data_IF_762881721104
#
_entry.id   IF_762881721104
#
_cell.length_a   1.000
_cell.length_b   1.000
_cell.length_c   1.000
_cell.angle_alpha   90.00
_cell.angle_beta   90.00
_cell.angle_gamma   90.00
#
_symmetry.space_group_name_H-M   'P 1'
#
loop_
_entity.id
_entity.type
_entity.pdbx_description
1 polymer ?
#
# COMPACT_ATOMS: atom_id res chain seq x y z
N UNK A 1 30.11 2.30 29.66
CA UNK A 1 28.98 2.23 28.24
C UNK A 1 28.95 1.38 27.45
N UNK A 2 30.25 0.29 27.20
CA UNK A 2 29.99 -0.89 26.23
C UNK A 2 28.99 -1.79 27.14
N UNK A 3 28.74 -1.69 28.02
CA UNK A 3 28.10 -3.03 28.86
C UNK A 3 26.55 -2.68 28.58
N UNK A 4 26.32 -1.57 29.71
CA UNK A 4 24.87 -0.73 29.25
C UNK A 4 23.83 -0.79 27.53
N UNK A 5 24.87 -0.79 26.84
CA UNK A 5 24.92 -0.72 25.44
C UNK A 5 24.71 -2.13 24.71
N UNK A 6 25.24 -3.14 25.58
CA UNK A 6 25.09 -4.60 24.98
C UNK A 6 23.99 -5.25 25.72
N UNK A 7 23.85 -4.81 27.05
CA UNK A 7 22.45 -5.24 27.79
C UNK A 7 21.15 -4.33 26.75
N UNK A 8 20.51 -3.43 26.56
CA UNK A 8 20.01 -2.78 25.61
C UNK A 8 19.68 -2.92 24.11
N UNK A 9 21.32 -4.37 23.61
CA UNK A 9 20.82 -4.77 22.42
C UNK A 9 20.22 -6.27 22.71
N UNK A 10 20.64 -6.82 23.61
CA UNK A 10 19.99 -7.83 23.96
C UNK A 10 18.79 -8.12 24.16
N UNK A 11 18.19 -6.86 25.03
CA UNK A 11 16.95 -6.33 25.32
C UNK A 11 15.79 -6.33 23.89
N UNK A 12 16.44 -5.92 23.46
CA UNK A 12 16.05 -5.40 21.86
C UNK A 12 16.14 -6.76 21.25
N UNK A 13 17.27 -7.60 20.86
CA UNK A 13 17.00 -9.13 20.14
C UNK A 13 15.64 -9.85 21.01
N UNK A 14 15.47 -10.11 22.21
CA UNK A 14 14.84 -10.74 23.06
C UNK A 14 13.24 -10.07 23.01
N UNK A 15 13.02 -8.84 22.74
CA UNK A 15 11.99 -8.27 21.79
C UNK A 15 11.27 -8.37 20.85
N UNK A 16 12.36 -8.92 19.94
CA UNK A 16 12.12 -9.21 18.52
C UNK A 16 11.62 -10.37 18.33
N UNK A 17 12.41 -11.10 18.94
CA UNK A 17 11.90 -12.66 19.04
C UNK A 17 10.58 -12.71 19.56
N UNK A 18 9.94 -12.27 20.96
CA UNK A 18 8.51 -11.92 20.82
C UNK A 18 7.74 -11.57 19.66
N UNK A 19 8.18 -10.45 19.27
CA UNK A 19 7.21 -9.58 18.02
C UNK A 19 6.71 -10.73 16.87
N UNK A 20 8.53 -11.21 16.51
CA UNK A 20 8.72 -12.60 15.85
C UNK A 20 7.26 -13.61 15.86
N UNK A 21 7.20 -13.72 17.12
CA UNK A 21 6.83 -15.01 17.65
C UNK A 21 4.56 -14.42 17.20
N UNK A 22 4.75 -13.15 18.03
CA UNK A 22 3.45 -12.80 18.02
C UNK A 22 2.78 -12.70 16.24
N UNK A 23 3.78 -12.24 15.30
CA UNK A 23 3.37 -12.37 13.69
C UNK A 23 3.21 -13.45 13.29
N UNK A 24 4.03 -14.56 13.64
CA UNK A 24 3.54 -15.73 13.40
C UNK A 24 2.02 -16.43 13.79
N UNK A 25 1.84 -16.25 14.80
CA UNK A 25 0.87 -16.01 15.50
C UNK A 25 -0.73 -15.72 14.77
N UNK A 26 -0.41 -14.57 14.50
CA UNK A 26 -1.44 -13.47 13.90
C UNK A 26 -1.18 -14.19 12.38
N UNK A 27 -0.40 -14.74 11.79
CA UNK A 27 -0.24 -15.32 10.73
C UNK A 27 -0.95 -16.11 10.41
N UNK A 28 -0.89 -17.44 11.30
CA UNK A 28 -1.66 -18.42 11.66
C UNK A 28 -3.56 -18.23 11.65
N UNK A 29 -3.65 -17.31 12.96
CA UNK A 29 -4.94 -16.92 12.64
C UNK A 29 -5.80 -16.81 11.04
N UNK A 30 -4.76 -15.50 11.09
CA UNK A 30 -5.06 -15.13 8.99
C UNK A 30 -5.32 -16.73 8.40
N UNK A 31 -4.74 -16.98 8.17
CA UNK A 31 -4.68 -18.55 7.43
C UNK A 31 -5.96 -19.13 7.96
N UNK A 32 -6.07 -19.65 9.12
CA UNK A 32 -7.07 -19.98 9.27
C UNK A 32 -8.86 -19.47 8.81
N UNK A 33 -8.46 -18.20 9.30
CA UNK A 33 -9.49 -17.24 8.55
C UNK A 33 -9.89 -17.11 7.54
N UNK A 34 -8.76 -17.42 6.13
CA UNK A 34 -9.17 -18.14 5.02
C UNK A 34 -9.23 -19.51 4.68
N UNK A 35 -9.36 -20.05 5.32
CA UNK A 35 -9.63 -21.76 5.06
C UNK A 35 -11.20 -21.75 5.35
N UNK A 36 -11.31 -21.13 6.58
CA UNK A 36 -13.19 -21.16 7.24
C UNK A 36 -14.21 -20.18 5.92
N UNK A 37 -12.96 -19.37 5.02
CA UNK A 37 -13.75 -18.73 3.93
C UNK A 37 -14.00 -19.13 2.91
N UNK A 38 -13.51 -20.60 2.68
CA UNK A 38 -13.96 -21.30 0.95
C UNK A 38 -13.57 -20.73 0.15
N UNK A 39 -12.06 -20.11 -0.01
CA UNK A 39 -11.70 -19.19 -1.51
C UNK A 39 -12.18 -18.21 -1.84
N UNK A 40 -13.08 -17.32 -1.05
CA UNK A 40 -14.03 -15.83 -0.89
C UNK A 40 -12.88 -15.06 -0.39
N UNK A 41 -12.20 -14.77 -0.90
CA UNK A 41 -10.80 -13.35 -0.35
C UNK A 41 -11.71 -12.18 -0.69
N UNK A 42 -12.57 -11.78 0.37
CA UNK A 42 -12.97 -10.77 0.72
C UNK A 42 -11.66 -9.74 1.01
N UNK A 43 -10.93 -9.27 0.38
CA UNK A 43 -10.21 -8.02 1.25
C UNK A 43 -11.13 -7.16 1.43
N UNK A 44 -11.15 -6.60 2.84
CA UNK A 44 -12.10 -5.75 3.23
C UNK A 44 -11.49 -4.25 4.36
N UNK A 45 -11.45 -3.22 2.82
CA UNK A 45 -10.79 -2.06 3.17
C UNK A 45 -10.75 -1.13 4.36
N UNK A 46 -12.44 -1.19 4.40
CA UNK A 46 -12.74 -0.63 5.61
C UNK A 46 -12.71 -1.36 6.77
N UNK A 47 -12.86 -2.55 6.93
CA UNK A 47 -12.17 -3.27 8.21
C UNK A 47 -10.90 -3.10 8.74
N UNK A 48 -9.93 -3.24 7.36
CA UNK A 48 -8.32 -2.91 7.78
C UNK A 48 -8.66 -1.46 8.16
N UNK A 49 -8.75 -0.31 7.75
CA UNK A 49 -9.28 0.90 8.48
C UNK A 49 -9.36 0.82 10.04
N UNK A 50 -10.24 0.24 9.79
CA UNK A 50 -11.05 0.00 11.68
C UNK A 50 -9.67 -0.37 12.45
N UNK A 51 -9.14 -1.64 11.82
CA UNK A 51 -8.03 -1.96 12.78
C UNK A 51 -7.14 -1.17 12.92
N UNK A 52 -6.22 -0.44 12.21
CA UNK A 52 -5.63 0.66 11.52
C UNK A 52 -5.69 1.97 12.53
N UNK A 53 -6.94 2.18 13.03
CA UNK A 53 -7.33 3.81 13.46
C UNK A 53 -7.50 3.23 14.95
N UNK A 54 -7.71 2.11 15.28
CA UNK A 54 -8.03 1.66 16.95
C UNK A 54 -6.59 0.83 17.09
N UNK A 55 -5.33 0.95 16.30
CA UNK A 55 -4.31 0.48 17.19
C UNK A 55 -3.39 1.95 17.10
N UNK A 56 -4.19 3.14 16.31
CA UNK A 56 -3.14 4.41 16.29
C UNK A 56 -4.02 4.93 17.30
N UNK A 57 -4.90 4.68 17.88
CA UNK A 57 -5.76 5.51 19.18
C UNK A 57 -4.64 4.83 20.70
N UNK A 58 -4.83 3.28 20.50
CA UNK A 58 -4.21 2.32 21.55
C UNK A 58 -2.47 3.13 21.56
N UNK A 59 -2.00 3.08 20.74
CA UNK A 59 -0.53 3.70 20.65
C UNK A 59 0.18 4.17 21.64
N UNK A 60 1.03 3.50 22.95
CA UNK A 60 1.06 4.68 24.08
C UNK A 60 2.90 5.09 23.16
N UNK A 61 3.11 4.83 22.63
CA UNK A 61 4.10 5.82 21.81
C UNK A 61 5.86 4.60 22.39
N UNK A 62 6.90 5.48 21.94
CA UNK A 62 7.40 6.01 21.50
C UNK A 62 6.93 6.70 19.69
N UNK A 63 6.38 5.30 18.94
CA UNK A 63 6.52 5.83 17.85
C UNK A 63 5.10 6.83 17.31
N UNK A 64 5.22 7.34 16.24
CA UNK A 64 4.19 7.92 15.63
C UNK A 64 2.69 7.28 15.04
N UNK A 65 1.70 7.56 15.70
CA UNK A 65 0.37 6.91 15.17
C UNK A 65 0.46 6.32 13.39
N UNK A 66 0.95 7.25 12.50
CA UNK A 66 1.37 6.84 10.88
C UNK A 66 2.75 5.51 10.99
N UNK A 67 3.50 5.69 11.72
CA UNK A 67 4.76 4.91 12.07
C UNK A 67 3.81 3.35 12.07
N UNK A 68 2.93 3.47 13.56
CA UNK A 68 2.39 2.39 13.87
C UNK A 68 1.24 1.75 12.76
N UNK A 69 0.27 2.87 12.11
CA UNK A 69 -0.05 2.40 10.66
C UNK A 69 0.92 0.80 9.62
N UNK A 70 1.44 2.43 9.21
CA UNK A 70 2.95 1.58 8.47
C UNK A 70 3.00 0.01 8.57
N UNK A 71 3.01 -0.14 9.84
CA UNK A 71 3.75 -1.10 10.08
C UNK A 71 2.45 -2.61 10.45
N UNK A 72 1.41 -2.02 11.00
CA UNK A 72 0.91 -3.16 10.58
C UNK A 72 -0.45 -3.35 9.30
N UNK A 73 0.07 -2.26 8.43
CA UNK A 73 -0.05 -2.46 7.23
C UNK A 73 0.56 -3.33 6.17
N UNK A 74 1.89 -3.30 6.80
CA UNK A 74 2.86 -3.89 5.87
C UNK A 74 2.04 -5.84 6.60
N UNK A 75 2.33 -5.76 7.97
CA UNK A 75 1.78 -6.87 9.15
C UNK A 75 0.58 -7.78 7.83
N UNK A 76 -0.42 -7.07 7.80
CA UNK A 76 -1.72 -7.46 7.29
C UNK A 76 -1.84 -7.62 5.91
N UNK A 77 -0.64 -7.08 5.08
CA UNK A 77 -0.63 -7.26 3.53
C UNK A 77 -0.09 -8.76 3.29
N UNK A 78 1.14 -8.93 4.56
CA UNK A 78 2.13 -9.93 3.91
C UNK A 78 0.85 -11.05 4.55
N UNK A 79 0.49 -11.24 5.55
CA UNK A 79 -0.63 -12.37 5.81
C UNK A 79 -1.61 -12.74 4.76
N UNK A 80 -2.00 -11.44 4.12
CA UNK A 80 -2.91 -11.71 2.87
C UNK A 80 -2.06 -12.51 2.00
N UNK A 81 -1.09 -11.95 1.72
CA UNK A 81 -0.07 -12.57 0.73
C UNK A 81 -0.16 -14.24 0.84
N UNK A 82 -0.51 -14.89 1.67
CA UNK A 82 -0.26 -16.19 2.09
C UNK A 82 -0.73 -17.06 1.99
N UNK A 83 -1.94 -16.78 1.19
CA UNK A 83 -3.59 -17.44 0.54
C UNK A 83 -3.69 -17.22 -1.09
N UNK A 84 -3.57 -15.88 -1.76
CA UNK A 84 -3.35 -15.84 -2.88
C UNK A 84 -2.93 -14.39 -3.01
N UNK A 85 -1.49 -13.92 -3.69
CA UNK A 85 -1.83 -12.53 -3.86
C UNK A 85 -2.56 -11.35 -4.62
N UNK A 86 -3.21 -10.90 -4.61
CA UNK A 86 -3.89 -9.73 -4.73
C UNK A 86 -3.51 -9.18 -6.13
N UNK A 87 -4.36 -8.94 -7.34
CA UNK A 87 -4.02 -8.69 -8.09
C UNK A 87 -4.47 -7.22 -8.08
N UNK A 88 -3.38 -5.95 -8.14
CA UNK A 88 -4.24 -4.57 -8.00
C UNK A 88 -3.69 -3.98 -9.35
N UNK A 89 -5.06 -3.44 -10.33
CA UNK A 89 -4.11 -2.55 -11.99
C UNK A 89 -4.33 -1.44 -10.86
N UNK A 90 -3.28 -0.54 -11.62
CA UNK A 90 -3.15 0.95 -11.71
C UNK A 90 -2.74 1.71 -12.97
N UNK A 91 -2.75 3.11 -12.69
CA UNK A 91 -2.44 3.70 -13.59
C UNK A 91 -0.62 3.41 -14.01
N UNK A 92 -0.01 2.88 -14.94
CA UNK A 92 1.17 2.69 -15.19
C UNK A 92 1.87 3.93 -15.69
N UNK A 93 2.48 4.12 -15.96
CA UNK A 93 4.09 2.63 -16.45
C UNK A 93 4.28 2.30 -14.39
N UNK A 94 5.48 1.29 -14.54
CA UNK A 94 5.93 1.34 -13.09
C UNK A 94 6.74 2.79 -12.95
N UNK A 95 6.72 2.56 -11.53
CA UNK A 95 7.48 4.34 -11.13
C UNK A 95 6.34 5.63 -10.97
N UNK A 96 5.10 5.12 -11.23
CA UNK A 96 4.47 6.25 -11.10
C UNK A 96 3.89 6.56 -9.44
N UNK A 97 3.23 7.40 -9.75
CA UNK A 97 2.35 8.17 -8.18
C UNK A 97 1.15 6.83 -8.18
N UNK A 98 0.78 6.78 -9.07
CA UNK A 98 -0.47 5.38 -9.10
C UNK A 98 0.42 4.14 -8.33
N UNK A 99 1.14 3.77 -8.78
CA UNK A 99 1.73 2.43 -8.24
C UNK A 99 2.49 2.71 -7.09
N UNK A 100 3.04 3.73 -6.80
CA UNK A 100 3.39 4.17 -5.04
C UNK A 100 1.75 4.54 -4.12
N UNK A 101 0.88 4.97 -4.59
CA UNK A 101 -0.57 4.84 -3.71
C UNK A 101 -0.74 3.75 -3.69
N UNK A 102 -0.64 2.77 -4.65
CA UNK A 102 -1.52 0.98 -4.89
C UNK A 102 -0.36 0.62 -3.72
N UNK A 103 0.63 0.75 -3.39
CA UNK A 103 1.59 0.10 -2.53
C UNK A 103 1.13 0.58 -1.18
N UNK A 104 1.08 1.76 -1.32
CA UNK A 104 0.46 2.81 0.39
C UNK A 104 -0.54 2.01 1.29
N UNK A 105 -1.71 1.67 -0.24
CA UNK A 105 -2.92 1.65 0.11
C UNK A 105 -2.74 -0.21 0.65
N UNK A 106 -2.62 -0.83 0.03
CA UNK A 106 -2.40 -2.42 -0.43
C UNK A 106 -1.34 -3.42 0.47
N UNK A 107 -0.40 -2.23 0.72
CA UNK A 107 1.15 -2.62 1.53
C UNK A 107 2.13 -3.28 0.20
N UNK A 108 2.76 -4.34 0.57
CA UNK A 108 4.22 -4.39 -0.72
C UNK A 108 3.40 -5.98 -0.91
N UNK A 109 2.69 -6.39 -0.63
CA UNK A 109 2.47 -8.42 -0.89
C UNK A 109 1.99 -8.39 -2.27
N UNK A 110 0.66 -7.43 -2.58
CA UNK A 110 0.06 -7.62 -4.15
C UNK A 110 0.71 -7.69 -5.48
N UNK A 111 0.53 -8.36 -6.03
CA UNK A 111 0.95 -8.10 -7.85
C UNK A 111 0.22 -7.39 -8.48
N UNK A 112 1.35 -6.22 -8.54
CA UNK A 112 0.60 -4.83 -8.46
C UNK A 112 1.06 -4.90 -10.70
N UNK A 113 -0.15 -4.72 -11.30
CA UNK A 113 -0.50 -4.77 -12.56
C UNK A 113 -0.35 -3.02 -13.37
N UNK A 114 0.44 -2.67 -14.10
CA UNK A 114 0.19 -1.53 -14.86
C UNK A 114 -0.38 -1.21 -15.89
N UNK A 115 -1.54 -0.58 -16.15
CA UNK A 115 -2.38 -0.69 -17.52
C UNK A 115 -1.38 0.92 -18.23
N UNK A 116 -2.03 1.08 -19.07
CA UNK A 116 -1.44 1.79 -20.03
C UNK A 116 -2.52 3.03 -20.01
N UNK A 117 -3.99 2.62 -19.70
CA UNK A 117 -4.95 3.78 -19.77
C UNK A 117 -6.01 4.01 -18.69
N UNK A 118 -6.82 4.58 -17.70
CA UNK A 118 -7.76 4.57 -16.97
C UNK A 118 -8.41 3.47 -17.26
N UNK A 119 -8.80 3.60 -18.45
CA UNK A 119 -9.99 2.65 -19.15
C UNK A 119 -10.15 1.18 -19.12
N UNK A 120 -8.46 0.82 -19.11
CA UNK A 120 -7.98 -0.46 -18.75
C UNK A 120 -7.63 -0.99 -17.62
N UNK A 121 -7.66 -0.27 -16.48
CA UNK A 121 -7.63 -0.48 -14.83
C UNK A 121 -9.16 -0.78 -14.53
N UNK A 122 -10.43 0.09 -14.77
CA UNK A 122 -11.62 -0.61 -15.13
C UNK A 122 -12.04 -1.50 -15.87
N UNK A 123 -11.60 -2.24 -17.39
CA UNK A 123 -11.84 -2.94 -17.78
C UNK A 123 -11.18 -4.16 -17.06
N UNK A 124 -9.86 -4.56 -16.82
CA UNK A 124 -9.38 -5.40 -16.02
C UNK A 124 -9.65 -5.83 -14.32
N UNK A 125 -10.18 -4.99 -13.13
CA UNK A 125 -11.33 -5.13 -12.80
C UNK A 125 -12.61 -6.11 -12.74
N UNK A 126 -13.30 -5.54 -13.94
CA UNK A 126 -14.51 -5.60 -14.73
C UNK A 126 -14.57 -7.27 -15.45
N UNK A 127 -13.23 -7.18 -16.06
CA UNK A 127 -13.36 -8.68 -16.10
C UNK A 127 -12.60 -9.84 -15.58
N UNK A 128 -12.54 -9.21 -14.66
CA UNK A 128 -11.56 -10.54 -13.23
C UNK A 128 -10.39 -10.61 -13.59
N UNK A 129 -9.60 -9.98 -14.22
CA UNK A 129 -8.42 -10.38 -14.00
C UNK A 129 -7.20 -9.35 -13.45
N UNK A 130 -8.10 -8.47 -12.80
CA UNK A 130 -7.36 -7.65 -11.28
C UNK A 130 -8.69 -8.01 -10.13
N UNK A 131 -8.04 -7.82 -8.98
CA UNK A 131 -9.36 -8.02 -7.97
C UNK A 131 -9.31 -6.74 -7.31
N UNK A 132 -8.52 -5.66 -7.72
CA UNK A 132 -8.61 -4.51 -7.72
C UNK A 132 -8.20 -3.01 -8.33
N UNK A 133 -8.58 -2.03 -8.38
CA UNK A 133 -8.15 -1.28 -9.38
C UNK A 133 -7.87 0.25 -8.55
N UNK A 134 -6.49 0.91 -9.02
CA UNK A 134 -6.31 2.09 -8.18
C UNK A 134 -6.39 2.96 -9.29
N UNK A 135 -7.02 4.50 -9.57
CA UNK A 135 -6.95 5.09 -10.55
C UNK A 135 -7.10 6.55 -9.40
N UNK A 136 -6.23 7.32 -10.16
CA UNK A 136 -6.00 8.99 -9.44
C UNK A 136 -7.80 9.27 -9.75
N UNK A 137 -8.31 9.57 -8.96
CA UNK A 137 -9.56 10.85 -8.78
C UNK A 137 -9.49 12.54 -8.47
N UNK A 138 -8.67 13.04 -8.23
CA UNK A 138 -8.56 14.02 -7.92
C UNK A 138 -6.67 14.59 -7.76
N UNK A 139 -6.53 15.57 -8.36
CA UNK A 139 -5.04 16.17 -8.01
C UNK A 139 -4.90 17.50 -7.91
N UNK A 140 -3.81 17.98 -7.16
CA UNK A 140 -3.46 19.37 -6.72
C UNK A 140 -3.50 20.52 -7.46
N UNK A 141 -3.30 19.99 -8.90
CA UNK A 141 -3.12 20.82 -9.92
C UNK A 141 -4.28 21.43 -10.60
N UNK A 142 -4.67 20.31 -11.43
CA UNK A 142 -5.74 20.02 -12.36
C UNK A 142 -7.49 19.84 -11.81
N UNK A 143 -7.06 19.76 -10.25
CA UNK A 143 -8.51 19.34 -9.66
C UNK A 143 -8.75 18.05 -9.91
N UNK A 144 -10.61 17.27 -10.24
CA UNK A 144 -10.99 16.04 -10.09
C UNK A 144 -10.49 15.59 -11.56
N UNK A 145 -10.43 14.25 -11.86
CA UNK A 145 -9.44 13.23 -12.75
C UNK A 145 -11.01 13.17 -13.45
N UNK A 146 -12.11 14.47 -14.96
CA UNK A 146 -12.86 13.97 -15.22
C UNK A 146 -12.77 11.98 -15.62
N UNK A 147 -11.97 11.74 -16.54
CA UNK A 147 -12.28 10.51 -17.13
C UNK A 147 -12.54 9.12 -16.17
N UNK A 148 -12.13 9.63 -14.87
CA UNK A 148 -11.95 8.81 -13.68
C UNK A 148 -13.24 8.80 -13.20
N UNK A 149 -14.40 9.90 -13.26
CA UNK A 149 -15.52 10.04 -12.41
C UNK A 149 -16.76 9.23 -13.87
N UNK A 150 -16.31 10.17 -15.15
CA UNK A 150 -17.12 9.27 -15.65
C UNK A 150 -16.98 7.59 -16.17
N UNK A 151 -16.00 7.45 -16.08
CA UNK A 151 -15.32 6.35 -15.49
C UNK A 151 -16.81 5.39 -14.68
N UNK A 152 -16.14 5.87 -13.58
CA UNK A 152 -17.27 5.76 -11.90
C UNK A 152 -18.60 5.40 -12.33
N UNK A 153 -19.07 6.19 -13.12
CA UNK A 153 -20.46 6.27 -13.07
C UNK A 153 -21.08 5.55 -14.67
N UNK A 154 -20.27 5.25 -15.61
CA UNK A 154 -20.70 4.17 -16.19
C UNK A 154 -20.37 2.74 -16.05
N UNK A 155 -19.65 2.43 -14.83
CA UNK A 155 -19.38 1.33 -14.98
C UNK A 155 -20.17 0.27 -13.54
N UNK A 156 -20.32 -0.95 -13.21
CA UNK A 156 -21.26 -1.14 -12.23
C UNK A 156 -19.73 -1.43 -10.41
N UNK A 157 -18.90 -1.12 -10.95
CA UNK A 157 -17.60 -1.12 -9.83
C UNK A 157 -17.85 -0.60 -9.17
N UNK A 158 -17.67 -0.41 -7.70
CA UNK A 158 -17.77 0.49 -6.23
C UNK A 158 -16.15 0.45 -5.83
N UNK A 159 -16.27 1.80 -5.45
CA UNK A 159 -15.28 2.54 -4.45
C UNK A 159 -15.51 2.02 -3.32
N UNK A 160 -14.37 1.33 -2.94
CA UNK A 160 -14.12 0.67 -1.37
C UNK A 160 -12.74 1.00 -0.66
N UNK A 161 -12.26 2.05 -1.01
CA UNK A 161 -11.26 2.76 -0.34
C UNK A 161 -10.96 4.22 -1.49
N UNK A 162 -9.79 4.70 -0.64
CA UNK A 162 -9.06 6.44 -0.68
C UNK A 162 -7.70 5.94 -0.11
N UNK A 163 -7.17 6.62 -0.78
CA UNK A 163 -5.39 6.53 -0.56
C UNK A 163 -4.88 8.48 -1.21
N UNK A 164 -4.49 9.40 -0.26
CA UNK A 164 -3.95 10.16 -0.07
C UNK A 164 -2.98 9.85 -0.70
N UNK A 165 -2.05 10.29 -1.35
CA UNK A 165 -0.25 10.76 -1.69
C UNK A 165 -0.15 11.49 -1.69
N UNK A 166 0.98 12.26 -0.60
CA UNK A 166 1.93 13.70 -0.81
C UNK A 166 2.54 13.41 -2.35
N UNK A 167 2.69 14.11 -3.00
CA UNK A 167 3.33 14.13 -4.44
C UNK A 167 4.79 14.97 -3.70
N UNK A 168 5.98 13.82 -3.92
CA UNK A 168 7.17 14.72 -3.47
C UNK A 168 8.07 14.43 -5.18
N UNK A 169 8.45 15.42 -5.80
CA UNK A 169 9.03 15.24 -7.51
C UNK A 169 10.50 14.81 -6.65
N UNK A 170 11.09 14.10 -7.77
CA UNK A 170 12.56 13.94 -7.31
C UNK A 170 13.68 14.44 -8.52
N UNK A 171 14.52 15.36 -8.39
CA UNK A 171 15.78 15.58 -9.56
C UNK A 171 16.73 14.18 -10.02
N UNK A 172 16.33 13.86 -10.72
CA UNK A 172 17.15 12.65 -11.21
C UNK A 172 18.33 12.92 -12.00
N UNK A 173 19.48 12.80 -12.37
CA UNK A 173 20.50 12.62 -13.24
C UNK A 173 21.79 11.78 -13.21
N UNK A 174 22.25 11.32 -14.26
CA UNK A 174 23.31 10.32 -14.38
C UNK A 174 24.90 11.54 -14.19
N UNK A 175 24.69 12.92 -14.07
CA UNK A 175 25.72 13.88 -13.97
C UNK A 175 26.28 13.78 -12.52
N UNK A 176 26.96 14.18 -12.80
CA UNK A 176 28.11 14.30 -11.11
C UNK A 176 28.06 15.29 -10.15
N UNK A 177 27.41 16.23 -10.65
CA UNK A 177 26.85 17.33 -9.94
C UNK A 177 25.52 18.11 -10.75
N UNK A 178 25.09 18.87 -9.49
CA UNK A 178 23.97 19.73 -10.19
C UNK A 178 24.40 20.98 -11.36
N UNK A 179 25.49 21.47 -11.34
CA UNK A 179 26.23 22.62 -12.08
C UNK A 179 26.60 22.17 -13.46
N UNK A 180 26.71 20.72 -13.79
CA UNK A 180 26.40 19.60 -15.17
C UNK A 180 25.25 19.31 -15.88
N UNK A 181 24.47 19.77 -15.07
CA UNK A 181 22.86 19.60 -15.77
C UNK A 181 22.37 21.17 -16.37
N UNK A 182 22.34 20.28 -17.64
CA UNK A 182 22.23 21.81 -18.89
C UNK A 182 20.42 21.42 -19.39
N UNK A 183 20.06 20.77 -19.03
CA UNK A 183 18.36 20.26 -19.63
C UNK A 183 17.72 19.33 -18.46
N UNK A 184 16.08 19.58 -18.15
CA UNK A 184 15.75 18.56 -17.36
C UNK A 184 14.35 18.56 -18.47
N UNK A 185 13.99 17.22 -18.11
CA UNK A 185 12.68 16.70 -18.92
C UNK A 185 12.18 16.55 -17.57
N UNK A 186 10.31 16.86 -17.66
CA UNK A 186 9.47 16.28 -16.88
C UNK A 186 7.76 16.82 -17.48
N UNK A 187 6.91 15.61 -17.10
CA UNK A 187 5.83 15.81 -17.68
C UNK A 187 5.54 17.28 -17.28
N UNK A 188 4.26 17.97 -18.11
CA UNK A 188 3.96 19.46 -17.86
C UNK A 188 3.07 19.33 -16.56
#
# INVERSE_FOLDING_TARGET
MSDELLKLRNEIDRIDEEILARLAERARCAQRVGEIKRGVMYYRPEREAQVLRRLAELNPGPLSADAVKTIFREVMSACLGLEQPLRVAYLGPAGTFSESASRKHFGSAPNFLPMAAIDDVFRAVEAGNADYGVVPVENSTEGAVGGTLDLLLANPLKVCGEVRLRIHQQLMSRAEGIGAVRRIYSHA
#
